data_IF_655008536686
#
_entry.id   IF_655008536686
#
_cell.length_a   1.000
_cell.length_b   1.000
_cell.length_c   1.000
_cell.angle_alpha   90.00
_cell.angle_beta   90.00
_cell.angle_gamma   90.00
#
_symmetry.space_group_name_H-M   'P 1'
#
loop_
_entity.id
_entity.type
_entity.pdbx_description
1 polymer ?
#
# COMPACT_ATOMS: atom_id res chain seq x y z
N UNK A 1 -17.18 -14.96 7.60
CA UNK A 1 -16.51 -15.76 6.55
C UNK A 1 -17.38 -14.93 5.18
N UNK A 2 -16.69 -14.70 4.55
CA UNK A 2 -17.96 -13.85 3.60
C UNK A 2 -17.32 -14.52 2.24
N UNK A 3 -18.69 -15.05 1.47
CA UNK A 3 -18.89 -16.22 0.34
C UNK A 3 -18.46 -15.66 -1.06
N UNK A 4 -17.75 -15.43 -2.10
CA UNK A 4 -17.85 -14.52 -3.09
C UNK A 4 -18.55 -15.12 -4.29
N UNK A 5 -19.45 -14.29 -4.23
CA UNK A 5 -20.91 -14.52 -5.17
C UNK A 5 -20.48 -13.90 -6.77
N UNK A 6 -19.86 -14.75 -7.99
CA UNK A 6 -19.91 -14.41 -9.41
C UNK A 6 -21.16 -13.00 -10.07
N UNK A 7 -20.67 -11.79 -10.26
CA UNK A 7 -21.99 -11.13 -11.21
C UNK A 7 -21.82 -11.24 -12.24
N UNK A 8 -22.27 -11.58 -13.22
CA UNK A 8 -22.93 -11.43 -14.39
C UNK A 8 -22.06 -10.11 -15.27
N UNK A 9 -21.54 -10.25 -16.72
CA UNK A 9 -20.60 -9.60 -17.44
C UNK A 9 -21.32 -8.02 -17.31
N UNK A 10 -22.99 -7.83 -17.24
CA UNK A 10 -23.64 -6.72 -17.63
C UNK A 10 -23.11 -6.01 -16.03
N UNK A 11 -23.68 -6.17 -15.30
CA UNK A 11 -23.44 -5.58 -14.04
C UNK A 11 -22.38 -5.53 -13.27
N UNK A 12 -21.78 -6.34 -14.37
CA UNK A 12 -19.72 -6.07 -13.50
C UNK A 12 -19.51 -5.04 -14.24
N UNK A 13 -19.87 -4.78 -15.34
CA UNK A 13 -19.26 -3.42 -16.79
C UNK A 13 -19.86 -1.75 -15.95
N UNK A 14 -21.16 -2.03 -15.53
CA UNK A 14 -22.00 -0.90 -15.71
C UNK A 14 -21.30 -0.90 -13.65
N UNK A 15 -20.75 -1.90 -12.95
CA UNK A 15 -20.35 -1.41 -11.71
C UNK A 15 -19.31 -0.95 -11.37
N UNK A 16 -18.11 -1.33 -12.51
CA UNK A 16 -16.37 -1.06 -12.70
C UNK A 16 -16.65 0.41 -13.53
N UNK A 17 -18.03 0.93 -14.09
CA UNK A 17 -18.14 2.45 -14.61
C UNK A 17 -18.75 3.08 -13.87
N UNK A 18 -19.43 2.56 -12.41
CA UNK A 18 -20.08 3.68 -11.44
C UNK A 18 -18.49 3.57 -10.66
N UNK A 19 -17.73 2.53 -10.19
CA UNK A 19 -16.21 2.92 -9.20
C UNK A 19 -15.47 3.97 -10.40
N UNK A 20 -15.48 3.90 -11.33
CA UNK A 20 -14.21 4.41 -12.18
C UNK A 20 -14.83 6.18 -11.85
N UNK A 21 -16.19 6.72 -12.36
CA UNK A 21 -16.50 8.02 -11.98
C UNK A 21 -16.39 8.40 -10.70
N UNK A 22 -15.78 7.55 -9.29
CA UNK A 22 -15.59 7.79 -7.91
C UNK A 22 -13.92 8.12 -8.27
N UNK A 23 -13.65 7.58 -9.03
CA UNK A 23 -11.97 7.73 -9.26
C UNK A 23 -11.44 6.12 -8.84
N UNK A 24 -12.49 5.53 -8.10
CA UNK A 24 -11.37 4.10 -8.09
C UNK A 24 -11.37 3.11 -8.91
N UNK A 25 -10.14 2.73 -8.71
CA UNK A 25 -9.50 1.92 -9.83
C UNK A 25 -8.98 0.57 -9.59
N UNK A 26 -9.41 0.44 -8.15
CA UNK A 26 -8.59 -0.68 -7.79
C UNK A 26 -9.03 -2.46 -7.84
N UNK A 27 -7.95 -3.29 -8.54
CA UNK A 27 -8.64 -4.23 -8.66
C UNK A 27 -9.27 -5.32 -8.14
N UNK A 28 -9.31 -4.89 -6.39
CA UNK A 28 -10.61 -5.44 -5.80
C UNK A 28 -11.03 -4.11 -4.52
N UNK A 29 -12.52 -4.26 -4.48
CA UNK A 29 -12.87 -3.29 -3.44
C UNK A 29 -13.89 -3.85 -2.36
N UNK A 30 -13.94 -3.81 -0.97
CA UNK A 30 -15.09 -4.31 -0.55
C UNK A 30 -16.20 -3.69 -0.61
N UNK A 31 -17.09 -3.49 -1.19
CA UNK A 31 -18.54 -2.34 -0.53
C UNK A 31 -19.57 -2.84 0.33
N UNK A 32 -19.36 -2.09 1.42
CA UNK A 32 -20.34 -2.12 3.09
C UNK A 32 -21.51 -1.69 2.21
N UNK A 33 -22.79 -1.88 2.45
CA UNK A 33 -24.26 -1.63 1.80
C UNK A 33 -24.76 -1.04 3.22
N UNK A 34 -24.51 -1.64 4.34
CA UNK A 34 -24.98 -1.15 5.76
C UNK A 34 -24.36 0.10 6.39
N UNK A 35 -23.38 0.77 5.50
CA UNK A 35 -22.68 1.62 6.45
C UNK A 35 -22.08 2.93 5.38
N UNK A 36 -22.62 2.45 3.69
CA UNK A 36 -22.62 3.51 2.63
C UNK A 36 -21.17 3.56 2.50
N UNK A 37 -20.19 2.51 2.59
CA UNK A 37 -19.20 2.60 2.56
C UNK A 37 -18.37 1.55 1.41
N UNK A 38 -17.12 1.64 0.43
CA UNK A 38 -16.64 1.84 0.02
C UNK A 38 -14.64 1.37 0.09
N UNK A 39 -14.58 0.28 0.78
CA UNK A 39 -12.88 -0.23 1.34
C UNK A 39 -12.69 -0.41 0.34
N UNK A 40 -11.19 0.56 0.08
CA UNK A 40 -10.12 0.26 -1.09
C UNK A 40 -9.19 -1.28 -0.43
N UNK A 41 -8.46 -2.03 -0.96
CA UNK A 41 -7.47 -2.86 -0.41
C UNK A 41 -6.51 -2.50 -1.68
N UNK A 42 -5.68 -1.55 -1.19
CA UNK A 42 -4.65 -1.13 -2.14
C UNK A 42 -3.56 -2.32 -1.13
N UNK A 43 -3.14 -2.55 -2.56
CA UNK A 43 -2.18 -4.00 -2.59
C UNK A 43 -0.84 -3.43 -2.15
N UNK A 44 -0.42 -3.45 -0.68
CA UNK A 44 0.22 -2.69 0.18
C UNK A 44 1.60 -1.87 -0.91
N UNK A 45 1.22 -0.47 -1.37
CA UNK A 45 2.47 -0.11 -2.35
C UNK A 45 3.19 -0.15 -1.58
N UNK A 46 4.56 -0.26 -1.83
CA UNK A 46 5.91 -0.24 -1.22
C UNK A 46 6.49 1.00 -0.46
N UNK A 47 5.41 2.09 -0.70
CA UNK A 47 5.26 3.51 -0.91
C UNK A 47 4.86 3.87 0.56
N UNK A 48 4.02 2.72 1.03
CA UNK A 48 3.05 3.12 2.42
C UNK A 48 4.40 2.45 3.63
N UNK A 49 5.37 1.60 3.24
CA UNK A 49 5.93 0.90 3.86
C UNK A 49 7.72 1.96 4.29
N UNK A 50 7.39 2.51 3.09
CA UNK A 50 8.52 3.45 2.88
C UNK A 50 8.04 5.12 3.49
N UNK A 51 6.79 5.28 3.67
CA UNK A 51 6.60 6.55 4.48
C UNK A 51 6.34 5.88 5.89
N UNK A 52 6.14 4.85 6.26
CA UNK A 52 6.06 4.47 7.93
C UNK A 52 7.76 4.38 7.83
N UNK A 53 8.31 4.00 7.21
CA UNK A 53 9.89 4.17 7.80
C UNK A 53 10.88 5.37 7.38
N UNK A 54 10.48 6.29 7.94
CA UNK A 54 10.80 7.37 7.30
C UNK A 54 12.14 8.09 6.58
N UNK A 55 11.69 8.65 5.65
CA UNK A 55 12.86 8.51 4.77
C UNK A 55 14.04 9.13 5.48
N UNK A 56 15.08 8.47 4.80
CA UNK A 56 16.34 8.13 5.39
C UNK A 56 17.35 9.41 5.16
N UNK A 57 17.44 10.70 5.61
CA UNK A 57 17.67 11.75 5.57
C UNK A 57 18.90 11.39 4.76
N UNK A 58 19.57 12.54 4.16
CA UNK A 58 20.84 13.18 3.74
C UNK A 58 22.17 12.76 5.05
N UNK A 59 21.56 13.23 5.77
CA UNK A 59 22.03 13.62 7.45
C UNK A 59 21.95 11.91 8.11
N UNK A 60 20.93 11.53 8.03
CA UNK A 60 21.02 9.85 8.83
C UNK A 60 21.56 8.91 8.19
N UNK A 61 21.67 9.00 6.96
CA UNK A 61 22.48 8.03 5.90
C UNK A 61 24.25 8.40 6.12
N UNK A 62 24.86 9.71 6.53
CA UNK A 62 25.82 10.04 6.47
C UNK A 62 26.45 9.42 8.29
N UNK A 63 25.67 9.79 8.99
CA UNK A 63 25.91 8.90 10.82
C UNK A 63 26.08 7.84 10.08
N UNK A 64 24.66 6.71 10.10
CA UNK A 64 24.87 5.00 9.81
C UNK A 64 26.09 4.92 8.86
N UNK A 65 26.37 5.23 8.08
CA UNK A 65 27.68 5.33 7.23
C UNK A 65 29.08 5.08 7.91
N UNK A 66 29.37 6.75 8.99
CA UNK A 66 30.55 6.38 9.96
C UNK A 66 30.14 5.54 10.92
N UNK A 67 29.41 5.08 11.47
CA UNK A 67 28.77 4.26 12.24
C UNK A 67 29.67 2.48 12.21
N UNK A 68 28.51 2.15 10.80
CA UNK A 68 29.32 1.04 9.73
C UNK A 68 30.57 1.15 9.68
N UNK A 69 31.45 2.35 9.01
CA UNK A 69 33.10 2.64 9.18
C UNK A 69 34.02 2.43 10.43
N UNK A 70 33.27 3.19 11.43
CA UNK A 70 33.76 2.82 12.63
C UNK A 70 33.69 0.96 13.45
N UNK A 71 32.57 0.81 13.33
CA UNK A 71 32.48 -1.20 13.79
C UNK A 71 33.47 -2.11 12.70
N UNK A 72 33.57 -1.57 11.56
CA UNK A 72 34.43 -2.46 10.81
C UNK A 72 36.17 -2.12 11.40
N UNK A 73 36.63 -1.21 11.39
CA UNK A 73 37.24 -0.24 12.20
C UNK A 73 37.73 -1.67 13.23
N UNK A 74 36.61 -1.64 14.42
CA UNK A 74 36.70 -2.13 15.29
C UNK A 74 36.68 -3.84 15.53
N UNK A 75 36.08 -4.48 14.25
CA UNK A 75 36.50 -5.67 14.11
C UNK A 75 37.55 -6.33 13.35
N UNK A 76 38.28 -4.97 12.46
CA UNK A 76 39.43 -5.73 11.99
C UNK A 76 41.12 -5.30 12.59
N UNK A 77 40.66 -4.84 14.10
CA UNK A 77 41.61 -4.62 15.27
C UNK A 77 41.61 -5.49 16.14
#
# INVERSE_FOLDING_TARGET
>A
MSIPRKIDKQTAKELRSLLSRLNIRNSRVTIDLDNDTIEIVDDDSIDDILESAGALTPERAAELQAEVKKMREEWDG
#
